data_IF_417287794366
#
_entry.id   IF_417287794366
#
_cell.length_a   1.000
_cell.length_b   1.000
_cell.length_c   1.000
_cell.angle_alpha   90.00
_cell.angle_beta   90.00
_cell.angle_gamma   90.00
#
_symmetry.space_group_name_H-M   'P 1'
#
loop_
_entity.id
_entity.type
_entity.pdbx_description
1 polymer ?
#
# COMPACT_ATOMS: atom_id res chain seq x y z
N UNK A 1 -10.25 -24.68 6.97
CA UNK A 1 -9.88 -23.62 6.07
C UNK A 1 -9.96 -23.31 4.99
N UNK A 2 -10.59 -22.76 4.08
CA UNK A 2 -11.45 -23.28 2.62
C UNK A 2 -10.44 -22.52 1.64
N UNK A 3 -9.73 -23.36 1.18
CA UNK A 3 -8.28 -23.42 0.18
C UNK A 3 -9.11 -22.25 -0.67
N UNK A 4 -8.86 -21.33 -1.37
CA UNK A 4 -9.43 -20.46 -2.85
C UNK A 4 -9.62 -21.20 -3.97
N UNK A 5 -10.79 -21.73 -4.20
CA UNK A 5 -10.33 -22.25 -5.70
C UNK A 5 -10.10 -21.45 -6.28
N UNK A 6 -9.05 -22.05 -7.23
CA UNK A 6 -8.22 -21.47 -8.39
C UNK A 6 -8.68 -20.85 -9.53
N UNK A 7 -7.98 -20.13 -10.18
CA UNK A 7 -9.08 -19.23 -10.93
C UNK A 7 -9.05 -20.15 -12.67
N UNK A 8 -8.37 -20.95 -13.28
CA UNK A 8 -8.79 -22.03 -13.68
C UNK A 8 -9.46 -22.37 -13.62
N UNK A 9 -10.16 -23.13 -12.10
CA UNK A 9 -11.26 -24.28 -12.34
C UNK A 9 -12.30 -23.44 -11.70
N UNK A 10 -12.75 -22.08 -11.44
CA UNK A 10 -13.82 -21.31 -11.63
C UNK A 10 -14.05 -21.28 -13.34
N UNK A 11 -13.12 -20.82 -14.03
CA UNK A 11 -13.60 -20.55 -15.38
C UNK A 11 -14.02 -22.37 -16.35
N UNK A 12 -13.68 -23.30 -15.97
CA UNK A 12 -13.44 -24.48 -16.29
C UNK A 12 -15.11 -24.56 -15.88
N UNK A 13 -15.56 -24.64 -14.98
CA UNK A 13 -16.78 -24.66 -14.03
C UNK A 13 -17.70 -23.68 -14.51
N UNK A 14 -17.54 -22.30 -15.29
CA UNK A 14 -18.49 -21.85 -15.45
C UNK A 14 -18.78 -22.48 -16.74
N UNK A 15 -17.52 -22.35 -17.59
CA UNK A 15 -17.85 -23.17 -19.13
C UNK A 15 -18.50 -24.62 -19.13
N UNK A 16 -18.60 -25.13 -18.05
CA UNK A 16 -19.68 -26.43 -17.96
C UNK A 16 -21.01 -25.92 -17.62
N UNK A 17 -21.23 -24.67 -17.00
CA UNK A 17 -22.36 -24.30 -16.69
C UNK A 17 -23.07 -23.66 -18.07
N UNK A 18 -21.98 -22.77 -18.78
CA UNK A 18 -22.73 -22.27 -20.32
C UNK A 18 -23.16 -22.93 -21.21
N UNK A 19 -22.28 -24.21 -20.92
CA UNK A 19 -22.85 -25.40 -22.21
C UNK A 19 -24.14 -25.72 -22.20
N UNK A 20 -24.84 -25.68 -20.90
CA UNK A 20 -26.39 -25.74 -21.15
C UNK A 20 -26.98 -27.27 -21.14
N UNK A 21 -26.08 -28.45 -20.68
CA UNK A 21 -26.73 -29.59 -21.16
C UNK A 21 -26.65 -30.10 -19.57
N UNK A 22 -25.50 -29.10 -18.37
CA UNK A 22 -25.80 -30.29 -17.02
C UNK A 22 -26.13 -28.99 -16.32
N UNK A 23 -26.81 -29.85 -14.83
CA UNK A 23 -27.53 -28.90 -13.89
C UNK A 23 -26.48 -28.69 -13.64
N UNK A 24 -26.56 -27.10 -12.71
CA UNK A 24 -25.66 -26.60 -11.93
C UNK A 24 -25.18 -27.66 -10.26
N UNK A 25 -26.01 -28.45 -9.89
CA UNK A 25 -25.96 -29.29 -9.26
C UNK A 25 -24.44 -30.46 -9.51
N UNK A 26 -25.19 -30.77 -10.59
CA UNK A 26 -24.31 -32.01 -11.77
C UNK A 26 -22.41 -31.13 -11.72
N UNK A 27 -22.68 -30.13 -11.84
CA UNK A 27 -21.68 -29.15 -11.79
C UNK A 27 -20.70 -29.61 -10.70
N UNK A 28 -21.80 -29.04 -9.24
CA UNK A 28 -20.98 -28.98 -8.16
C UNK A 28 -20.78 -30.56 -7.86
N UNK A 29 -21.34 -32.00 -8.30
CA UNK A 29 -20.78 -32.87 -7.55
C UNK A 29 -19.44 -33.42 -8.80
N UNK A 30 -19.83 -33.22 -10.18
CA UNK A 30 -18.77 -33.46 -11.08
C UNK A 30 -16.98 -32.48 -10.28
N UNK A 31 -17.17 -31.15 -10.05
CA UNK A 31 -16.17 -30.50 -9.66
C UNK A 31 -15.53 -30.83 -8.04
N UNK A 32 -16.47 -31.61 -7.29
CA UNK A 32 -16.52 -31.65 -5.84
C UNK A 32 -16.57 -30.51 -5.15
N UNK A 33 -17.64 -29.43 -5.67
CA UNK A 33 -17.68 -28.19 -5.30
C UNK A 33 -18.85 -28.15 -4.62
N UNK A 34 -19.32 -27.38 -3.13
CA UNK A 34 -20.17 -27.12 -2.92
C UNK A 34 -21.79 -26.13 -3.81
N UNK A 35 -22.46 -26.53 -4.27
CA UNK A 35 -23.70 -26.21 -5.12
C UNK A 35 -23.57 -24.43 -4.61
N UNK A 36 -23.81 -23.59 -3.98
CA UNK A 36 -23.40 -22.29 -3.44
C UNK A 36 -22.32 -21.64 -3.69
N UNK A 37 -21.09 -22.75 -4.18
CA UNK A 37 -20.69 -22.26 -4.61
C UNK A 37 -20.17 -21.95 -6.15
N UNK A 38 -20.87 -22.60 -6.37
CA UNK A 38 -21.30 -22.84 -8.00
C UNK A 38 -22.59 -21.33 -8.55
N UNK A 39 -23.37 -21.34 -7.76
CA UNK A 39 -24.26 -20.55 -7.84
C UNK A 39 -23.83 -19.00 -7.76
N UNK A 40 -22.29 -18.46 -6.46
CA UNK A 40 -22.21 -17.64 -6.20
C UNK A 40 -21.13 -16.98 -7.39
N UNK A 41 -20.52 -18.02 -8.15
CA UNK A 41 -19.60 -17.66 -9.74
C UNK A 41 -20.47 -17.49 -10.82
N UNK A 42 -21.49 -18.27 -10.65
CA UNK A 42 -22.29 -18.19 -11.86
C UNK A 42 -23.23 -16.74 -12.16
N UNK A 43 -23.49 -16.61 -10.75
CA UNK A 43 -23.79 -14.94 -10.19
C UNK A 43 -23.26 -14.10 -10.82
N UNK A 44 -21.32 -13.85 -10.16
CA UNK A 44 -20.68 -13.14 -10.90
C UNK A 44 -20.27 -12.90 -12.24
N UNK A 45 -20.16 -14.00 -12.59
CA UNK A 45 -20.01 -14.27 -13.85
C UNK A 45 -21.15 -13.63 -14.66
N UNK A 46 -22.47 -13.52 -14.39
CA UNK A 46 -23.77 -12.86 -15.61
C UNK A 46 -23.17 -11.00 -14.65
N UNK A 47 -23.08 -11.16 -13.77
CA UNK A 47 -22.80 -9.79 -13.27
C UNK A 47 -21.50 -8.86 -14.01
N UNK A 48 -20.44 -9.74 -13.92
CA UNK A 48 -18.95 -8.95 -14.49
C UNK A 48 -18.61 -9.85 -15.56
N UNK A 49 -18.82 -10.36 -16.13
CA UNK A 49 -18.04 -11.45 -16.99
C UNK A 49 -17.03 -12.14 -16.58
N UNK A 50 -16.50 -12.27 -15.53
CA UNK A 50 -15.43 -12.63 -14.82
C UNK A 50 -15.75 -13.34 -13.27
N UNK A 51 -14.71 -14.50 -13.41
CA UNK A 51 -14.91 -15.37 -12.14
C UNK A 51 -14.09 -14.76 -11.02
N UNK A 52 -13.46 -13.55 -11.25
CA UNK A 52 -12.73 -13.07 -10.09
C UNK A 52 -13.57 -11.94 -9.84
N UNK A 53 -13.91 -11.97 -8.57
CA UNK A 53 -14.44 -10.34 -8.01
C UNK A 53 -14.00 -9.25 -8.42
N UNK A 54 -14.36 -8.25 -8.49
CA UNK A 54 -13.53 -7.11 -8.36
C UNK A 54 -12.86 -6.52 -7.54
N UNK A 55 -12.19 -6.48 -7.44
CA UNK A 55 -11.02 -5.97 -6.74
C UNK A 55 -11.56 -5.53 -4.90
N UNK A 56 -11.98 -5.81 -3.94
CA UNK A 56 -12.50 -5.34 -2.95
C UNK A 56 -12.25 -3.91 -2.26
N UNK A 57 -13.03 -3.16 -2.50
CA UNK A 57 -12.96 -1.64 -2.36
C UNK A 57 -12.42 -1.74 -0.98
N UNK A 58 -11.38 -0.91 -0.96
CA UNK A 58 -9.95 -1.16 0.21
C UNK A 58 -10.59 -0.73 1.38
N UNK A 59 -10.68 -1.96 1.92
CA UNK A 59 -11.08 -2.08 3.40
C UNK A 59 -10.82 -1.34 4.29
N UNK A 60 -11.53 -0.16 4.94
CA UNK A 60 -11.33 0.19 5.96
C UNK A 60 -11.83 2.13 5.65
N UNK A 61 -12.08 2.98 6.77
CA UNK A 61 -12.00 4.51 6.53
C UNK A 61 -11.54 5.20 5.22
N UNK A 62 -12.09 5.70 4.24
CA UNK A 62 -11.47 6.87 3.93
C UNK A 62 -10.08 7.42 4.18
N UNK A 63 -9.27 7.60 3.78
CA UNK A 63 -7.75 8.51 4.43
C UNK A 63 -8.46 10.25 4.40
N UNK A 64 -8.25 10.71 6.00
CA UNK A 64 -8.44 12.29 5.87
C UNK A 64 -8.04 13.12 5.36
N UNK A 65 -6.79 12.77 4.28
CA UNK A 65 -5.85 13.31 3.44
C UNK A 65 -6.21 12.56 2.17
N UNK A 66 -7.27 13.48 1.66
CA UNK A 66 -7.48 12.93 0.15
C UNK A 66 -5.97 13.13 -0.93
N UNK A 67 -6.31 13.03 -2.40
CA UNK A 67 -5.29 12.69 -2.98
C UNK A 67 -5.06 13.91 -3.35
N UNK A 68 -6.03 15.15 -3.64
CA UNK A 68 -6.06 16.73 -4.13
C UNK A 68 -5.54 17.03 -2.94
N UNK A 69 -5.71 16.66 -1.56
CA UNK A 69 -4.87 17.22 -0.13
C UNK A 69 -3.20 17.05 0.03
N UNK A 70 -2.68 15.54 -0.71
CA UNK A 70 -1.56 15.54 -1.08
C UNK A 70 -0.59 16.17 -1.94
N UNK A 71 -1.02 16.26 -3.00
CA UNK A 71 -0.88 17.09 -4.24
C UNK A 71 -0.92 18.47 -3.42
N UNK A 72 -1.03 19.51 -2.57
CA UNK A 72 -0.89 20.88 -2.39
C UNK A 72 -0.13 20.25 -0.88
N UNK A 73 -0.10 19.48 0.31
CA UNK A 73 1.24 19.63 0.33
C UNK A 73 2.69 18.95 -0.28
N UNK A 74 2.63 18.40 -0.82
CA UNK A 74 3.90 18.61 -2.12
C UNK A 74 4.18 19.75 -2.62
N UNK A 75 3.39 20.45 -2.98
CA UNK A 75 3.66 22.12 -3.26
C UNK A 75 4.17 22.95 -2.36
N UNK A 76 3.73 22.78 -1.26
CA UNK A 76 3.89 23.56 0.04
C UNK A 76 5.36 23.09 0.22
N UNK A 77 5.53 22.03 0.84
CA UNK A 77 7.11 21.29 0.91
C UNK A 77 8.38 21.67 -0.02
N UNK A 78 7.57 21.88 -1.33
CA UNK A 78 8.79 22.37 -2.95
C UNK A 78 9.01 23.52 -2.48
N UNK A 79 7.65 24.75 -2.07
CA UNK A 79 8.19 25.57 -1.67
C UNK A 79 8.77 26.38 -0.69
N UNK A 80 8.21 25.65 0.56
CA UNK A 80 9.76 25.88 1.89
C UNK A 80 9.67 24.31 2.30
N UNK A 81 10.72 23.94 2.16
CA UNK A 81 11.13 22.68 2.44
C UNK A 81 11.39 22.20 3.57
N UNK A 82 11.55 23.61 4.69
CA UNK A 82 12.20 23.10 5.96
C UNK A 82 10.80 23.71 6.73
N UNK A 83 9.28 23.86 6.23
CA UNK A 83 8.13 23.56 6.71
C UNK A 83 8.11 22.77 8.09
N UNK A 84 7.34 22.93 9.33
CA UNK A 84 7.16 22.03 10.03
C UNK A 84 6.24 20.88 9.64
N UNK A 85 5.67 20.07 10.42
CA UNK A 85 4.38 19.80 10.86
C UNK A 85 3.33 19.78 11.45
N UNK A 86 3.64 21.05 11.93
CA UNK A 86 2.75 22.23 12.90
C UNK A 86 2.15 22.82 11.72
N UNK A 87 3.03 23.64 10.97
CA UNK A 87 2.63 24.32 10.25
C UNK A 87 1.87 23.93 8.60
N UNK A 88 2.10 22.57 8.66
CA UNK A 88 1.29 21.82 7.65
C UNK A 88 0.26 21.44 7.75
N UNK A 89 -0.59 21.41 9.38
CA UNK A 89 -1.34 20.97 9.67
C UNK A 89 -2.21 22.00 9.51
N UNK A 90 -1.58 23.06 10.44
CA UNK A 90 -2.67 24.67 9.93
C UNK A 90 -2.68 25.13 8.87
N UNK A 91 -1.71 25.23 7.40
CA UNK A 91 -2.30 25.25 6.10
C UNK A 91 -3.27 24.13 5.38
N UNK A 92 -3.33 22.91 5.96
CA UNK A 92 -4.44 21.81 5.83
C UNK A 92 -5.50 22.83 6.09
N UNK A 93 -5.64 23.10 7.46
CA UNK A 93 -7.22 23.56 7.99
C UNK A 93 -7.57 25.02 7.37
N UNK A 94 -6.12 25.87 7.44
CA UNK A 94 -6.51 27.27 6.60
C UNK A 94 -7.20 27.25 5.05
N UNK A 95 -6.35 26.40 4.57
CA UNK A 95 -6.39 26.53 2.80
C UNK A 95 -7.40 25.07 2.54
N UNK A 96 -7.36 23.62 3.68
CA UNK A 96 -8.50 22.81 2.73
C UNK A 96 -9.62 22.36 3.93
N UNK A 97 -9.76 23.46 5.22
CA UNK A 97 -10.64 22.58 5.90
C UNK A 97 -10.38 21.69 6.61
N UNK A 98 -9.15 20.49 6.77
CA UNK A 98 -9.05 19.86 7.25
C UNK A 98 -7.99 19.41 8.21
N UNK A 99 -8.95 19.54 9.57
CA UNK A 99 -8.18 19.45 10.60
C UNK A 99 -7.99 18.28 10.82
N UNK A 100 -6.01 17.74 10.87
CA UNK A 100 -5.84 16.56 10.96
C UNK A 100 -4.63 16.69 12.19
N UNK A 101 -4.47 15.39 12.85
CA UNK A 101 -3.39 15.49 13.70
C UNK A 101 -1.76 15.53 12.94
N UNK A 102 -0.73 15.88 13.66
CA UNK A 102 0.79 15.75 13.38
C UNK A 102 1.46 14.24 12.54
N UNK A 103 0.26 13.42 13.49
CA UNK A 103 0.79 12.14 13.38
C UNK A 103 0.56 11.66 12.13
N UNK A 104 -0.86 12.17 11.45
CA UNK A 104 -1.80 11.88 10.57
C UNK A 104 -1.21 12.64 9.43
N UNK A 105 -0.55 13.85 9.32
CA UNK A 105 0.43 14.65 8.27
C UNK A 105 2.04 13.71 8.17
N UNK A 106 2.50 13.44 9.34
CA UNK A 106 3.58 12.50 9.21
C UNK A 106 3.55 10.72 8.46
N UNK A 107 2.65 10.27 8.39
CA UNK A 107 2.30 9.35 7.90
C UNK A 107 2.09 9.18 6.59
N UNK A 108 1.07 10.53 6.42
CA UNK A 108 0.86 10.56 4.73
C UNK A 108 2.44 11.35 4.20
N UNK A 109 2.91 11.79 4.57
CA UNK A 109 4.35 12.40 4.04
C UNK A 109 5.05 11.07 3.80
N UNK A 110 5.24 9.42 4.89
CA UNK A 110 6.11 8.67 4.37
C UNK A 110 5.69 7.88 3.42
N UNK A 111 4.70 7.64 3.29
CA UNK A 111 3.61 7.11 2.18
C UNK A 111 3.55 8.00 1.31
N UNK A 112 4.09 8.91 0.81
CA UNK A 112 4.73 9.92 -0.40
C UNK A 112 5.86 10.20 -0.71
N UNK A 113 6.70 9.27 0.41
CA UNK A 113 7.74 8.94 0.06
C UNK A 113 8.55 10.03 0.54
N UNK A 114 8.30 10.83 1.70
CA UNK A 114 8.84 12.83 1.57
C UNK A 114 9.45 12.11 2.86
N UNK A 115 10.93 12.32 2.69
CA UNK A 115 11.85 11.98 4.24
C UNK A 115 12.43 13.37 4.41
N UNK A 116 12.61 13.49 5.64
CA UNK A 116 13.31 14.51 5.62
C UNK A 116 14.49 14.21 5.92
N UNK A 117 15.31 14.82 5.15
CA UNK A 117 17.04 14.77 4.80
C UNK A 117 17.61 14.93 6.01
N UNK A 118 17.93 13.77 6.95
CA UNK A 118 18.74 13.55 7.70
C UNK A 118 20.52 14.00 8.04
N UNK A 119 21.07 14.11 7.26
CA UNK A 119 22.69 14.07 6.90
C UNK A 119 22.92 16.07 6.47
N UNK A 120 23.40 17.01 7.18
CA UNK A 120 23.81 18.20 6.53
C UNK A 120 24.88 18.12 5.62
N UNK A 121 25.01 18.58 4.53
CA UNK A 121 25.85 18.57 3.65
C UNK A 121 27.56 18.97 4.20
N UNK A 122 27.89 18.04 4.24
CA UNK A 122 29.49 18.38 5.22
C UNK A 122 30.60 18.51 3.71
N UNK A 123 30.89 19.37 3.49
CA UNK A 123 32.58 19.31 2.86
C UNK A 123 33.39 18.42 2.91
N UNK A 124 34.09 17.51 2.12
CA UNK A 124 35.15 17.18 2.32
C UNK A 124 36.18 17.61 3.62
N UNK A 125 36.69 16.84 4.60
CA UNK A 125 37.99 17.45 5.46
C UNK A 125 39.23 17.84 4.92
N UNK A 126 39.65 18.79 4.28
CA UNK A 126 40.79 19.02 3.40
C UNK A 126 42.35 18.22 4.24
N UNK A 127 41.68 18.51 6.07
CA UNK A 127 42.69 17.80 6.73
C UNK A 127 42.76 16.04 6.36
N UNK A 128 44.32 15.45 5.79
CA UNK A 128 44.21 14.37 5.60
C UNK A 128 44.37 13.11 6.90
N UNK A 129 43.25 12.40 7.12
CA UNK A 129 43.93 11.29 8.39
C UNK A 129 44.55 11.37 9.23
N UNK A 130 44.64 11.47 10.42
CA UNK A 130 46.06 11.43 11.06
C UNK A 130 45.64 10.18 11.34
N UNK A 131 47.37 9.38 11.05
CA UNK A 131 47.14 8.14 11.90
C UNK A 131 47.75 8.30 13.13
N UNK A 132 46.99 7.44 14.39
CA UNK A 132 47.42 8.03 15.36
C UNK A 132 48.34 6.46 15.61
N UNK A 133 49.77 6.13 15.35
CA UNK A 133 50.37 5.10 15.66
C UNK A 133 50.35 4.66 17.09
N UNK A 134 49.58 3.67 17.84
CA UNK A 134 49.75 3.70 19.26
C UNK A 134 50.84 2.45 19.46
N UNK A 135 51.90 3.18 19.77
CA UNK A 135 53.08 2.47 19.94
C UNK A 135 53.02 1.94 21.23
N UNK A 136 52.96 -0.05 21.13
CA UNK A 136 52.56 -0.80 22.09
C UNK A 136 54.40 -0.40 22.86
N UNK A 137 54.59 0.09 23.59
CA UNK A 137 55.82 -0.58 24.23
C UNK A 137 55.24 -1.89 25.47
N UNK A 138 55.84 -3.02 24.71
CA UNK A 138 56.22 -4.18 25.79
C UNK A 138 57.33 -3.95 26.28
N UNK A 139 57.88 -3.27 27.31
CA UNK A 139 58.84 -3.86 28.43
C UNK A 139 58.67 -5.00 29.26
N UNK A 140 58.83 -5.86 29.28
CA UNK A 140 58.95 -7.34 29.84
C UNK A 140 60.02 -7.80 30.28
N UNK A 141 60.43 -7.79 32.04
CA UNK A 141 61.85 -7.71 32.50
C UNK A 141 62.51 -9.45 32.33
#
# INVERSE_FOLDING_TARGET
MAAALSTDLRWKLIAACERGNVSQREVAEFFGVCLATVEKLWRLYRETGDVVKPNPLPRGRSPSIHANAKDHLRQWIEQQPDATLVELCELLQRQLGIAVSRATVSRTLKDMGMRRKKRPYVPVSKTARRYIRHASATAGR
#
